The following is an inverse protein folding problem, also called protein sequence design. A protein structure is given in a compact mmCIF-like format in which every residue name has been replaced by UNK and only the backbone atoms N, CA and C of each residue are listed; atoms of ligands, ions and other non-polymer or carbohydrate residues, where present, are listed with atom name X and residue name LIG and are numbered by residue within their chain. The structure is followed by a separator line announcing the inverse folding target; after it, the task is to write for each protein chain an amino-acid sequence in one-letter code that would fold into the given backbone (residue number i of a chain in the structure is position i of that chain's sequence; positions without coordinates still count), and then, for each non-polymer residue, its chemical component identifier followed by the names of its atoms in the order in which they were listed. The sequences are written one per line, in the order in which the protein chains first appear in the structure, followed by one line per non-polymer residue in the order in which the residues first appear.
data_IF_676501191164
#
_entry.id   IF_676501191164
#
_cell.length_a   1.000
_cell.length_b   1.000
_cell.length_c   1.000
_cell.angle_alpha   90.00
_cell.angle_beta   90.00
_cell.angle_gamma   90.00
#
_symmetry.space_group_name_H-M   'P 1'
#
loop_
_entity.id
_entity.type
_entity.pdbx_description
1 polymer ?
#
# COMPACT_ATOMS: atom_id res chain seq x y z
N UNK A 1 29.70 3.54 12.01
CA UNK A 1 28.93 5.00 12.47
C UNK A 1 27.76 4.41 13.66
N UNK A 2 28.27 5.20 14.28
CA UNK A 2 27.41 4.85 15.88
C UNK A 2 26.30 5.62 15.41
N UNK A 3 25.50 5.14 15.57
CA UNK A 3 23.95 5.94 15.52
C UNK A 3 23.33 5.80 16.55
N UNK A 4 23.03 6.64 16.98
CA UNK A 4 22.31 7.45 18.48
C UNK A 4 20.84 6.66 18.53
N UNK A 5 21.11 5.92 19.72
CA UNK A 5 19.90 5.21 19.95
C UNK A 5 18.64 5.63 20.21
N UNK A 6 18.22 7.14 20.47
CA UNK A 6 16.79 7.56 20.55
C UNK A 6 16.30 7.45 19.02
N UNK A 7 17.90 7.70 17.94
CA UNK A 7 17.21 7.87 16.32
C UNK A 7 16.84 6.30 15.95
N UNK A 8 17.39 5.75 16.53
CA UNK A 8 17.19 4.08 16.31
C UNK A 8 16.00 3.55 16.55
N UNK A 9 15.54 3.96 17.80
CA UNK A 9 13.95 3.69 18.25
C UNK A 9 13.07 4.43 17.38
N UNK A 10 13.18 5.64 17.08
CA UNK A 10 12.06 6.51 16.66
C UNK A 10 11.61 6.09 14.90
N UNK A 11 12.76 5.78 14.74
CA UNK A 11 12.89 5.35 13.16
C UNK A 11 12.98 3.58 13.32
N UNK A 12 11.84 3.17 13.91
CA UNK A 12 11.82 1.80 14.10
C UNK A 12 10.15 1.54 14.56
N UNK A 13 9.60 2.92 15.28
CA UNK A 13 8.72 2.71 16.06
C UNK A 13 7.45 3.13 15.55
N UNK A 14 6.37 2.76 15.00
CA UNK A 14 5.66 3.45 13.81
C UNK A 14 4.51 4.34 14.48
N UNK A 15 4.50 4.57 15.73
CA UNK A 15 4.36 5.79 16.48
C UNK A 15 4.99 7.02 16.74
N UNK A 16 6.22 6.90 15.96
CA UNK A 16 6.95 8.01 15.66
C UNK A 16 6.91 8.76 14.97
N UNK A 17 6.74 9.95 14.72
CA UNK A 17 6.88 11.05 13.50
C UNK A 17 7.74 10.61 12.70
N UNK A 18 9.36 10.73 13.17
CA UNK A 18 10.52 10.09 12.60
C UNK A 18 10.20 9.30 11.41
N UNK A 19 9.69 8.07 12.21
CA UNK A 19 9.09 6.60 11.40
C UNK A 19 8.28 7.22 10.40
N UNK A 20 6.86 8.19 10.53
CA UNK A 20 5.98 8.38 9.42
C UNK A 20 6.68 9.01 8.63
N UNK A 21 7.53 10.49 8.38
CA UNK A 21 8.25 11.21 7.83
C UNK A 21 8.97 10.28 6.95
N UNK A 22 9.98 9.16 7.73
CA UNK A 22 10.74 8.60 6.70
C UNK A 22 9.77 7.53 5.99
N UNK A 23 9.50 6.68 6.05
CA UNK A 23 8.17 5.58 5.28
C UNK A 23 7.23 6.60 4.29
N UNK A 24 6.87 8.23 4.44
CA UNK A 24 6.27 9.01 3.80
C UNK A 24 4.52 8.63 4.32
N UNK A 25 4.65 8.71 5.34
CA UNK A 25 2.99 8.74 5.99
C UNK A 25 2.92 9.65 6.18
N UNK A 26 1.45 10.13 6.32
CA UNK A 26 1.18 11.12 6.93
C UNK A 26 0.99 11.82 8.06
N UNK A 27 0.99 10.61 9.10
CA UNK A 27 1.06 10.71 10.32
C UNK A 27 1.52 9.60 11.15
N UNK A 28 2.07 9.43 12.35
CA UNK A 28 2.19 8.57 12.80
C UNK A 28 1.20 7.50 13.52
N UNK A 29 1.26 6.21 12.96
CA UNK A 29 -0.09 5.23 13.77
C UNK A 29 0.32 4.19 14.78
N UNK A 30 -0.52 3.71 15.38
CA UNK A 30 -0.34 2.38 15.97
C UNK A 30 -0.28 0.52 15.34
N UNK A 31 0.23 0.01 15.82
CA UNK A 31 0.23 -1.31 14.82
C UNK A 31 -0.83 -1.81 15.13
N UNK A 32 -1.51 -1.78 16.44
CA UNK A 32 -2.62 -1.88 16.82
C UNK A 32 -3.87 -1.10 15.84
N UNK A 33 -3.36 -0.43 15.56
CA UNK A 33 -4.55 0.84 14.94
C UNK A 33 -4.35 -0.02 13.01
N UNK A 34 -2.95 -0.45 12.93
CA UNK A 34 -2.86 -1.18 11.24
C UNK A 34 -3.66 -2.57 11.39
N UNK A 35 -3.43 -2.72 11.94
CA UNK A 35 -4.37 -4.18 12.51
C UNK A 35 -5.67 -4.01 12.18
N UNK A 36 -6.25 -3.39 12.98
CA UNK A 36 -7.79 -2.92 13.16
C UNK A 36 -8.36 -2.48 11.44
N UNK A 37 -7.57 -1.64 11.01
CA UNK A 37 -8.10 -1.38 9.99
C UNK A 37 -7.96 -2.05 8.84
N UNK A 38 -6.73 -3.76 9.16
CA UNK A 38 -6.20 -4.55 7.70
C UNK A 38 -7.99 -5.25 8.41
N UNK A 39 -8.49 -5.49 9.26
CA UNK A 39 -9.41 -6.40 9.71
C UNK A 39 -11.00 -5.83 9.51
N UNK A 40 -11.09 -4.15 9.19
CA UNK A 40 -12.06 -4.13 8.74
C UNK A 40 -12.38 -3.82 7.44
N UNK A 41 -11.47 -3.65 6.67
CA UNK A 41 -11.35 -3.95 4.99
C UNK A 41 -11.49 -5.26 4.73
N UNK A 42 -10.94 -6.37 5.29
CA UNK A 42 -10.91 -7.94 5.39
C UNK A 42 -12.66 -8.16 5.45
N UNK A 43 -12.94 -7.81 6.46
CA UNK A 43 -14.16 -8.02 6.67
C UNK A 43 -15.38 -7.59 5.69
N UNK A 44 -15.25 -6.81 5.78
CA UNK A 44 -15.74 -5.70 4.47
C UNK A 44 -15.73 -6.40 3.22
N UNK A 45 -14.95 -7.15 3.05
CA UNK A 45 -14.67 -7.86 1.50
C UNK A 45 -15.41 -8.88 1.81
N UNK A 46 -15.85 -9.63 2.54
CA UNK A 46 -16.43 -10.77 2.99
C UNK A 46 -17.62 -10.84 2.53
N UNK A 47 -17.78 -9.34 3.63
CA UNK A 47 -19.55 -9.56 3.59
C UNK A 47 -20.15 -9.28 2.54
N UNK A 48 -19.34 -8.13 1.38
CA UNK A 48 -19.25 -8.39 -0.10
C UNK A 48 -18.91 -9.36 -0.93
N UNK A 49 -18.82 -9.88 -0.89
CA UNK A 49 -18.50 -11.51 -1.72
C UNK A 49 -19.76 -12.34 -1.20
N UNK A 50 -20.29 -12.56 0.21
CA UNK A 50 -21.35 -13.05 0.27
C UNK A 50 -22.36 -12.55 0.06
N UNK A 51 -22.66 -11.09 -0.21
CA UNK A 51 -23.91 -10.83 -0.72
C UNK A 51 -23.79 -10.36 -2.08
N UNK A 52 -23.19 -11.24 -3.07
CA UNK A 52 -23.02 -11.26 -4.25
C UNK A 52 -22.97 -9.41 -5.28
N UNK A 53 -22.62 -9.17 -4.15
CA UNK A 53 -22.04 -7.34 -4.63
C UNK A 53 -20.71 -6.79 -5.49
N UNK A 54 -21.07 -6.41 -6.61
CA UNK A 54 -20.26 -6.01 -7.81
C UNK A 54 -19.38 -5.09 -7.37
N UNK A 55 -20.09 -4.16 -6.12
CA UNK A 55 -19.41 -2.93 -5.66
C UNK A 55 -17.70 -2.82 -5.03
N UNK A 56 -16.80 -2.56 -5.58
CA UNK A 56 -15.72 -2.51 -5.27
C UNK A 56 -16.35 -1.45 -3.73
N UNK A 57 -15.73 -1.56 -2.54
CA UNK A 57 -15.38 -1.08 -1.42
C UNK A 57 -14.21 0.14 -1.33
N UNK A 58 -13.73 1.27 -0.98
CA UNK A 58 -12.97 2.21 -0.43
C UNK A 58 -12.55 1.74 0.49
N UNK A 59 -11.01 1.50 0.35
CA UNK A 59 -10.13 0.43 1.83
C UNK A 59 -10.42 2.01 2.55
N UNK A 60 -10.50 1.37 4.13
CA UNK A 60 -9.84 2.46 5.01
C UNK A 60 -9.24 3.26 4.87
N UNK A 61 -9.23 4.63 5.26
CA UNK A 61 -8.31 5.56 4.79
C UNK A 61 -6.67 5.63 6.08
N UNK A 62 -5.42 5.23 5.30
CA UNK A 62 -4.65 5.31 5.63
C UNK A 62 -3.50 6.16 5.63
N UNK A 63 -2.75 6.35 6.28
CA UNK A 63 -1.70 7.61 5.94
C UNK A 63 -0.69 6.69 5.25
N UNK A 64 -0.49 5.82 5.01
CA UNK A 64 0.60 5.18 4.13
C UNK A 64 0.18 5.13 2.44
N UNK A 65 0.70 5.90 1.80
CA UNK A 65 0.52 5.57 0.15
C UNK A 65 0.21 4.33 -0.03
N UNK A 66 -0.85 4.03 -0.67
CA UNK A 66 -1.52 3.25 -1.58
C UNK A 66 -0.32 2.37 -2.59
N UNK A 67 0.33 1.07 -2.21
CA UNK A 67 0.88 0.62 -3.62
C UNK A 67 0.26 1.04 -4.84
N UNK A 68 -1.00 0.37 -4.83
CA UNK A 68 -1.52 0.17 -6.09
C UNK A 68 -1.42 1.82 -7.13
N UNK A 69 -1.66 2.91 -6.28
CA UNK A 69 -1.51 4.25 -6.88
C UNK A 69 0.29 4.36 -7.57
N UNK A 70 1.09 3.81 -7.15
CA UNK A 70 2.15 3.74 -7.59
C UNK A 70 2.68 2.77 -8.58
N UNK A 71 2.01 2.21 -9.20
CA UNK A 71 2.28 1.24 -10.31
C UNK A 71 3.48 1.67 -11.16
N UNK A 72 4.53 1.19 -11.47
CA UNK A 72 5.72 1.92 -12.29
C UNK A 72 5.36 0.64 -13.38
N UNK A 73 4.72 1.55 -14.51
CA UNK A 73 4.44 1.01 -15.56
C UNK A 73 2.74 1.68 -16.25
N UNK A 74 3.04 3.03 -16.25
CA UNK A 74 2.27 3.63 -17.49
C UNK A 74 3.13 3.06 -18.36
N UNK A 75 2.34 2.57 -19.36
CA UNK A 75 2.67 2.48 -20.72
C UNK A 75 2.10 2.91 -21.02
N UNK A 76 2.53 3.80 -22.67
CA UNK A 76 2.30 4.41 -23.16
C UNK A 76 1.87 3.83 -24.85
N UNK A 77 1.79 2.51 -25.10
CA UNK A 77 1.63 1.48 -25.95
C UNK A 77 -0.33 1.05 -25.57
N UNK A 78 -0.53 1.30 -26.65
CA UNK A 78 -1.81 -0.02 -26.61
C UNK A 78 -1.64 -1.23 -26.50
N UNK A 79 -2.62 -1.89 -26.27
CA UNK A 79 -2.81 -3.45 -25.51
C UNK A 79 -2.42 -3.91 -26.65
N UNK A 80 -2.10 -3.87 -28.25
CA UNK A 80 -1.88 -4.36 -29.22
C UNK A 80 -0.64 -4.00 -29.38
N UNK A 81 -0.28 -3.16 -29.19
CA UNK A 81 1.52 -2.95 -29.44
C UNK A 81 2.46 -3.79 -28.61
N UNK A 82 1.80 -3.55 -27.38
CA UNK A 82 2.70 -4.43 -25.94
C UNK A 82 2.01 -5.45 -26.46
N UNK A 83 1.53 -6.42 -26.71
CA UNK A 83 1.49 -8.09 -27.60
C UNK A 83 2.12 -8.37 -28.41
N UNK A 84 2.50 -7.43 -29.37
CA UNK A 84 3.59 -7.49 -30.26
C UNK A 84 5.22 -6.85 -29.91
N UNK A 85 5.25 -6.45 -28.92
CA UNK A 85 6.70 -6.14 -28.25
C UNK A 85 6.64 -7.45 -27.60
N UNK A 86 5.94 -8.27 -26.91
CA UNK A 86 6.28 -9.02 -26.08
C UNK A 86 6.47 -10.45 -26.82
N UNK A 87 5.55 -10.62 -28.26
CA UNK A 87 6.03 -11.35 -29.19
C UNK A 87 7.14 -11.32 -29.69
N UNK A 88 7.90 -10.38 -30.11
CA UNK A 88 8.88 -9.86 -30.76
C UNK A 88 9.78 -10.41 -29.36
N UNK A 89 9.87 -10.31 -28.68
CA UNK A 89 10.71 -10.76 -27.48
C UNK A 89 10.66 -11.88 -26.00
N UNK A 90 9.44 -12.59 -26.90
CA UNK A 90 9.94 -13.92 -26.76
C UNK A 90 10.39 -14.90 -27.49
N UNK A 91 11.61 -15.11 -27.37
CA UNK A 91 13.10 -16.14 -28.55
C UNK A 91 12.40 -16.63 -29.12
#
# INVERSE_FOLDING_TARGET
MKVDRLLRVATRETTSHLFAARAGWDYPLSREGIQQADLFDAINHLIKVTAGSKQRLKPYPRPWPDINKNRLGKTSLSPADAREVLRKNRG
#
